data_IF_399174246086
#
_entry.id   IF_399174246086
#
_cell.length_a   1.000
_cell.length_b   1.000
_cell.length_c   1.000
_cell.angle_alpha   90.00
_cell.angle_beta   90.00
_cell.angle_gamma   90.00
#
_symmetry.space_group_name_H-M   'P 1'
#
loop_
_entity.id
_entity.type
_entity.pdbx_description
1 polymer ?
#
# COMPACT_ATOMS: atom_id res chain seq x y z
N UNK A 1 -9.33 11.05 -5.80
CA UNK A 1 -9.15 10.02 -6.03
C UNK A 1 -8.10 9.13 -5.06
N UNK A 2 -8.19 8.39 -4.77
CA UNK A 2 -6.78 7.49 -4.34
C UNK A 2 -6.04 7.00 -5.05
N UNK A 3 -4.21 7.43 -4.97
CA UNK A 3 -3.37 7.61 -6.03
C UNK A 3 -2.76 5.98 -4.92
N UNK A 4 -1.94 5.22 -5.72
CA UNK A 4 -1.28 4.12 -4.56
C UNK A 4 -0.31 3.79 -5.55
N UNK A 5 1.01 4.21 -5.92
CA UNK A 5 2.27 4.08 -6.45
C UNK A 5 3.71 3.06 -5.97
N UNK A 6 3.66 1.79 -6.55
CA UNK A 6 3.96 0.46 -5.75
C UNK A 6 5.87 1.01 -6.63
N UNK A 7 6.54 1.08 -5.42
CA UNK A 7 8.15 1.51 -6.00
C UNK A 7 9.08 0.05 -6.02
N UNK A 8 9.17 -0.27 -7.43
CA UNK A 8 9.62 -2.12 -7.69
C UNK A 8 11.52 -1.18 -8.39
N UNK A 9 12.62 -2.27 -8.35
CA UNK A 9 13.91 -1.99 -8.70
C UNK A 9 14.46 -3.54 -8.75
N UNK A 10 14.70 -3.37 -9.83
CA UNK A 10 15.02 -4.95 -10.09
C UNK A 10 14.50 -6.32 -9.70
N UNK A 11 12.90 -6.04 -9.94
CA UNK A 11 12.05 -7.28 -9.57
C UNK A 11 11.68 -6.99 -8.05
N UNK A 12 12.23 -6.46 -7.20
CA UNK A 12 11.96 -6.19 -6.09
C UNK A 12 10.50 -4.74 -5.69
N UNK A 13 9.69 -5.25 -4.83
CA UNK A 13 9.13 -4.33 -4.14
C UNK A 13 9.56 -3.48 -3.12
N UNK A 14 10.23 -2.33 -3.10
CA UNK A 14 11.08 -1.65 -2.76
C UNK A 14 9.88 -0.63 -1.29
N UNK A 15 8.61 -0.72 -1.60
CA UNK A 15 8.02 0.05 -0.58
C UNK A 15 6.53 0.61 -1.89
N UNK A 16 5.56 1.56 -1.28
CA UNK A 16 4.62 2.55 -2.13
C UNK A 16 4.54 3.39 -1.16
N UNK A 17 3.65 4.65 -2.32
CA UNK A 17 2.99 5.69 -1.61
C UNK A 17 1.61 5.49 -1.95
N UNK A 18 0.61 6.00 -1.20
CA UNK A 18 -0.34 5.72 -1.08
C UNK A 18 -1.04 7.22 -0.78
N UNK A 19 -1.85 8.29 -2.12
CA UNK A 19 -1.99 9.46 -1.11
C UNK A 19 -3.58 9.17 -2.07
N UNK A 20 -4.16 9.85 -0.93
CA UNK A 20 -5.81 9.57 -0.94
C UNK A 20 -6.50 11.31 -0.56
N UNK A 21 -7.41 11.11 -1.02
CA UNK A 21 -8.80 12.00 -0.96
C UNK A 21 -9.34 12.22 0.61
N UNK A 22 -9.04 13.40 1.09
CA UNK A 22 -10.08 13.16 2.37
C UNK A 22 -10.99 13.81 2.42
N UNK A 23 -11.88 14.00 3.69
CA UNK A 23 -13.27 15.23 3.60
C UNK A 23 -14.19 15.04 2.53
N UNK A 24 -14.25 15.96 1.90
CA UNK A 24 -15.63 15.62 1.02
C UNK A 24 -15.84 14.90 0.13
N UNK A 25 -15.38 13.55 0.24
CA UNK A 25 -15.49 12.23 -0.77
C UNK A 25 -16.85 12.02 -1.63
N UNK A 26 -16.94 11.95 -2.64
CA UNK A 26 -18.05 11.22 -3.36
C UNK A 26 -18.29 9.64 -2.06
N UNK A 27 -19.80 9.16 -2.27
CA UNK A 27 -19.95 7.86 -1.53
C UNK A 27 -18.71 6.59 -1.57
N UNK A 28 -18.64 6.95 -3.57
CA UNK A 28 -18.12 5.65 -3.89
C UNK A 28 -16.46 5.95 -3.28
N UNK A 29 -15.93 7.09 -3.17
CA UNK A 29 -14.81 7.32 -2.75
C UNK A 29 -14.34 7.23 -1.56
N UNK A 30 -15.28 7.17 -0.73
CA UNK A 30 -15.19 6.78 1.12
C UNK A 30 -14.69 5.55 1.05
N UNK A 31 -15.74 4.89 0.80
CA UNK A 31 -15.51 3.13 0.19
C UNK A 31 -14.10 2.93 -0.19
N UNK A 32 -13.51 3.33 -1.20
CA UNK A 32 -12.57 3.08 -1.50
C UNK A 32 -11.38 3.40 -0.57
N UNK A 33 -11.34 4.74 -0.39
CA UNK A 33 -10.35 5.31 0.38
C UNK A 33 -10.42 4.49 2.09
N UNK A 34 -11.27 3.70 2.48
CA UNK A 34 -11.32 2.70 3.49
C UNK A 34 -10.92 1.46 3.58
N UNK A 35 -11.20 1.11 2.57
CA UNK A 35 -10.38 -0.04 1.35
C UNK A 35 -9.41 -0.23 1.31
N UNK A 36 -8.62 0.61 0.46
CA UNK A 36 -7.15 0.78 0.81
C UNK A 36 -6.51 1.07 1.97
N UNK A 37 -7.21 2.40 3.02
CA UNK A 37 -6.30 1.85 4.16
C UNK A 37 -6.10 0.83 4.92
N UNK A 38 -7.45 0.17 5.31
CA UNK A 38 -7.66 -1.59 5.76
C UNK A 38 -6.39 -2.07 5.25
N UNK A 39 -6.34 -2.63 3.72
CA UNK A 39 -5.19 -3.61 3.08
C UNK A 39 -4.12 -3.09 3.56
N UNK A 40 -3.87 -1.69 3.16
CA UNK A 40 -2.54 -1.36 4.04
C UNK A 40 -1.74 -1.82 5.28
N UNK A 41 -2.96 -1.23 6.48
CA UNK A 41 -2.85 -1.78 7.53
C UNK A 41 -2.21 -3.27 7.98
N UNK A 42 -3.17 -3.80 7.22
CA UNK A 42 -2.92 -5.65 7.09
C UNK A 42 -1.78 -5.80 6.59
N UNK A 43 -1.14 -5.48 5.74
CA UNK A 43 0.20 -5.45 5.17
C UNK A 43 1.68 -5.09 5.99
N UNK A 44 1.16 -3.46 6.79
CA UNK A 44 2.02 -2.89 7.81
C UNK A 44 2.50 -3.98 8.95
N UNK A 45 1.17 -4.07 9.47
CA UNK A 45 0.95 -4.91 11.17
C UNK A 45 1.57 -6.34 10.52
N UNK A 46 1.41 -6.90 9.44
CA UNK A 46 2.29 -8.20 9.17
C UNK A 46 2.99 -8.05 9.23
N UNK A 47 3.94 -7.39 8.39
CA UNK A 47 5.66 -6.97 8.11
C UNK A 47 6.06 -6.56 9.21
N UNK A 48 5.76 -5.70 10.11
CA UNK A 48 6.13 -4.92 11.22
C UNK A 48 6.26 -5.42 12.85
N UNK A 49 4.64 -5.73 12.75
CA UNK A 49 4.37 -6.33 14.54
C UNK A 49 4.42 -7.81 14.11
N UNK A 50 4.31 -8.05 13.32
CA UNK A 50 3.88 -9.99 13.34
C UNK A 50 5.52 -10.22 12.77
N UNK A 51 5.91 -9.97 12.17
CA UNK A 51 7.59 -10.08 11.23
C UNK A 51 8.42 -9.26 11.85
N UNK A 52 8.42 -8.16 12.29
CA UNK A 52 9.33 -7.68 13.24
C UNK A 52 10.43 -6.70 12.42
N UNK A 53 9.92 -6.89 11.06
CA UNK A 53 11.43 -6.33 10.04
C UNK A 53 11.42 -4.82 10.18
N UNK A 54 10.45 -3.85 10.67
CA UNK A 54 10.49 -2.49 10.92
C UNK A 54 11.01 -1.85 9.91
N UNK A 55 9.75 -2.17 8.97
CA UNK A 55 9.79 -1.21 7.04
C UNK A 55 8.83 0.42 8.17
N UNK A 56 9.92 1.58 7.18
CA UNK A 56 10.00 2.91 7.13
C UNK A 56 8.01 2.81 6.75
N UNK A 57 7.35 3.77 7.95
CA UNK A 57 6.04 4.04 7.44
C UNK A 57 5.87 5.51 7.95
N UNK A 58 5.45 6.54 7.20
CA UNK A 58 5.05 7.82 7.45
C UNK A 58 3.68 7.77 6.82
N UNK A 59 2.68 8.61 7.64
CA UNK A 59 1.22 8.97 7.61
C UNK A 59 0.97 10.33 8.10
N UNK A 60 0.87 10.77 6.79
CA UNK A 60 0.41 12.73 6.81
C UNK A 60 -1.08 12.69 7.21
N UNK A 61 -1.74 12.84 7.60
CA UNK A 61 -2.92 12.62 7.80
C UNK A 61 -3.57 13.60 7.16
N UNK A 62 -2.79 14.96 7.43
CA UNK A 62 -3.21 16.23 6.62
C UNK A 62 -3.62 16.49 5.07
N UNK A 63 -2.27 15.81 4.96
CA UNK A 63 -2.23 15.25 3.12
C UNK A 63 -3.30 13.83 2.89
N UNK A 64 -3.18 13.28 3.44
CA UNK A 64 -3.75 11.91 3.26
C UNK A 64 -2.64 11.27 2.84
N UNK A 65 -1.84 10.85 3.28
CA UNK A 65 -0.52 10.10 2.52
C UNK A 65 -0.05 9.09 3.42
N UNK A 66 0.48 7.99 3.07
CA UNK A 66 0.87 6.86 3.70
C UNK A 66 2.03 6.49 2.79
N UNK A 67 3.18 6.57 3.10
CA UNK A 67 4.48 6.15 2.54
C UNK A 67 5.30 4.96 3.41
N UNK A 68 5.46 3.64 2.37
CA UNK A 68 5.87 2.52 3.34
C UNK A 68 7.17 2.30 2.27
N UNK A 69 8.31 1.94 3.51
CA UNK A 69 9.51 1.47 2.49
C UNK A 69 10.01 0.44 3.25
N UNK A 70 10.10 -0.72 2.37
CA UNK A 70 10.55 -2.17 3.33
C UNK A 70 12.30 -1.98 3.00
N UNK A 71 12.60 -2.39 4.42
CA UNK A 71 14.65 -2.37 4.15
C UNK A 71 14.89 -3.70 3.53
N UNK A 72 16.27 -3.05 3.19
CA UNK A 72 17.17 -4.14 2.82
C UNK A 72 17.72 -4.88 3.49
N UNK A 73 18.56 -6.38 3.28
CA UNK A 73 19.23 -7.23 3.91
C UNK A 73 18.46 -8.28 4.82
N UNK A 74 17.11 -8.51 4.23
CA UNK A 74 16.26 -9.41 4.94
C UNK A 74 16.98 -10.71 4.51
N UNK A 75 16.60 -12.02 5.31
CA UNK A 75 16.46 -12.98 4.99
C UNK A 75 16.01 -13.05 3.67
N UNK A 76 16.17 -14.93 3.38
CA UNK A 76 15.14 -14.97 2.13
C UNK A 76 13.98 -15.41 2.43
N UNK A 77 13.42 -16.21 3.66
CA UNK A 77 12.10 -16.42 4.18
C UNK A 77 11.35 -14.64 4.54
N UNK A 78 11.73 -13.95 5.16
CA UNK A 78 11.55 -13.02 5.09
C UNK A 78 10.96 -12.15 3.94
N UNK A 79 12.34 -12.06 3.23
CA UNK A 79 12.10 -11.53 1.87
C UNK A 79 10.78 -12.08 1.19
N UNK A 80 10.96 -12.90 0.90
CA UNK A 80 10.14 -13.96 -0.01
C UNK A 80 8.52 -13.10 1.07
N UNK A 81 8.21 -13.27 1.64
CA UNK A 81 7.19 -13.88 2.70
C UNK A 81 6.35 -11.63 1.92
N UNK A 82 7.25 -10.84 2.66
CA UNK A 82 7.33 -9.40 2.42
C UNK A 82 7.04 -9.44 0.97
N UNK A 83 7.58 -9.81 -0.10
CA UNK A 83 7.43 -9.59 -1.30
C UNK A 83 5.81 -10.54 -1.93
N UNK A 84 5.45 -11.21 -1.02
CA UNK A 84 4.08 -12.06 -1.14
C UNK A 84 3.27 -11.04 -1.07
N UNK A 85 3.48 -10.52 0.01
CA UNK A 85 2.37 -9.54 1.11
C UNK A 85 2.40 -8.23 0.25
N UNK A 86 3.35 -7.62 -0.35
CA UNK A 86 3.78 -6.58 -0.94
C UNK A 86 2.33 -6.68 -2.67
N UNK A 87 2.96 -7.81 -3.12
CA UNK A 87 2.45 -8.23 -4.23
C UNK A 87 0.86 -8.42 -3.96
N UNK A 88 0.26 -9.20 -3.13
CA UNK A 88 -0.82 -9.22 -3.06
C UNK A 88 -1.38 -7.92 -2.88
N UNK A 89 -0.93 -7.08 -2.04
CA UNK A 89 -1.54 -5.32 -1.87
C UNK A 89 -1.79 -5.13 -2.99
N UNK A 90 -1.15 -5.11 -4.36
CA UNK A 90 -0.92 -4.44 -5.27
C UNK A 90 -2.08 -5.36 -6.39
N UNK A 91 -1.92 -6.38 -5.89
CA UNK A 91 -3.46 -7.16 -6.59
C UNK A 91 -4.43 -6.99 -5.89
N UNK A 92 -4.54 -6.69 -5.22
CA UNK A 92 -5.90 -6.37 -4.40
C UNK A 92 -6.62 -5.26 -5.14
N UNK A 93 -5.71 -4.03 -4.94
CA UNK A 93 -5.89 -2.84 -4.98
C UNK A 93 -6.11 -2.49 -6.57
N UNK A 94 -5.41 -3.21 -7.36
CA UNK A 94 -5.72 -3.44 -8.58
C UNK A 94 -7.46 -3.72 -9.08
N UNK A 95 -7.33 -5.01 -8.50
CA UNK A 95 -9.14 -4.93 -8.46
C UNK A 95 -10.04 -4.45 -8.17
N UNK A 96 -9.84 -3.72 -7.01
CA UNK A 96 -10.79 -2.17 -6.35
C UNK A 96 -10.56 -1.11 -7.82
N UNK A 97 -9.44 -1.00 -8.57
CA UNK A 97 -9.40 -0.23 -9.54
C UNK A 97 -10.35 -1.03 -10.73
N UNK A 98 -10.64 -2.05 -10.57
CA UNK A 98 -11.21 -2.51 -11.72
C UNK A 98 -13.19 -2.72 -11.12
N UNK A 99 -13.17 -2.62 -9.92
CA UNK A 99 -14.58 -2.00 -9.18
C UNK A 99 -15.25 -0.22 -9.23
N UNK A 100 -13.93 0.27 -9.18
CA UNK A 100 -14.25 1.34 -8.68
C UNK A 100 -13.16 2.23 -9.14
N UNK A 101 -13.15 2.42 -10.91
CA UNK A 101 -11.96 2.68 -11.81
C UNK A 101 -11.98 4.53 -11.67
N UNK A 102 -12.84 5.23 -11.38
CA UNK A 102 -13.10 6.46 -10.94
C UNK A 102 -12.52 7.00 -9.95
N UNK A 103 -12.40 6.13 -9.11
CA UNK A 103 -11.76 6.49 -7.53
C UNK A 103 -11.12 6.03 -6.92
N UNK A 104 -9.52 5.34 -7.73
CA UNK A 104 -8.81 4.84 -7.43
C UNK A 104 -7.98 4.47 -8.86
N UNK A 105 -6.20 4.77 -8.29
CA UNK A 105 -5.29 4.12 -9.87
C UNK A 105 -4.12 3.44 -9.04
N UNK A 106 -3.48 2.77 -9.55
CA UNK A 106 -2.04 1.68 -9.26
C UNK A 106 -1.73 1.59 -9.92
N UNK A 107 -0.23 1.94 -10.06
CA UNK A 107 0.87 2.90 -10.20
C UNK A 107 1.78 1.96 -10.12
N UNK A 108 3.31 1.93 -10.79
CA UNK A 108 4.46 1.30 -10.80
C UNK A 108 5.37 2.29 -11.08
N UNK A 109 5.97 2.22 -10.44
CA UNK A 109 7.31 3.27 -10.89
C UNK A 109 8.93 2.65 -10.62
#
# INVERSE_FOLDING_TARGET
MTSVTFLTEENRINGFDAKGHSGYAAQGEDIVCAAVTSAIRVVEATINDVMGLCAAVKVNEQAAEIHFRLPGGLSETAEATSQNLLTGLMVYLSRLHDEYPDFIEVMEA
#
